data_IF_224423581440
#
_entry.id   IF_224423581440
#
_cell.length_a   1.000
_cell.length_b   1.000
_cell.length_c   1.000
_cell.angle_alpha   90.00
_cell.angle_beta   90.00
_cell.angle_gamma   90.00
#
_symmetry.space_group_name_H-M   'P 1'
#
loop_
_entity.id
_entity.type
_entity.pdbx_description
1 polymer ?
#
# COMPACT_ATOMS: atom_id res chain seq x y z
N UNK A 1 -7.99 -15.38 -43.61
CA UNK A 1 -6.56 -15.51 -42.32
C UNK A 1 -6.93 -15.38 -41.03
N UNK A 2 -7.05 -16.65 -40.34
CA UNK A 2 -7.68 -16.65 -39.01
C UNK A 2 -6.78 -16.83 -38.04
N UNK A 3 -6.16 -15.44 -37.36
CA UNK A 3 -5.10 -15.40 -35.99
C UNK A 3 -5.67 -15.98 -35.09
N UNK A 4 -5.55 -17.31 -34.64
CA UNK A 4 -5.38 -17.85 -33.06
C UNK A 4 -4.44 -17.36 -32.12
N UNK A 5 -5.39 -16.94 -31.27
CA UNK A 5 -4.81 -16.58 -29.91
C UNK A 5 -4.50 -17.72 -29.26
N UNK A 6 -3.33 -18.32 -28.60
CA UNK A 6 -2.84 -18.74 -27.44
C UNK A 6 -2.90 -18.69 -26.55
N UNK A 7 -4.16 -18.91 -25.82
CA UNK A 7 -4.67 -18.57 -24.73
C UNK A 7 -3.62 -19.63 -23.76
N UNK A 8 -2.62 -18.81 -22.93
CA UNK A 8 -1.78 -19.89 -21.53
C UNK A 8 -2.46 -19.70 -19.98
N UNK A 9 -2.88 -21.18 -20.63
CA UNK A 9 -4.08 -21.39 -18.97
C UNK A 9 -2.57 -21.29 -17.74
N UNK A 10 -3.06 -20.26 -16.94
CA UNK A 10 -2.18 -20.28 -15.66
C UNK A 10 -3.06 -20.82 -14.36
N UNK A 11 -2.20 -21.51 -14.00
CA UNK A 11 -3.12 -22.66 -13.04
C UNK A 11 -3.74 -21.59 -11.91
N UNK A 12 -4.79 -21.81 -11.44
CA UNK A 12 -5.29 -20.97 -10.42
C UNK A 12 -5.18 -20.96 -9.06
N UNK A 13 -4.66 -20.09 -8.61
CA UNK A 13 -5.08 -19.55 -7.26
C UNK A 13 -6.12 -19.42 -6.41
N UNK A 14 -6.70 -20.18 -5.53
CA UNK A 14 -7.49 -20.46 -4.63
C UNK A 14 -7.80 -19.21 -4.36
N UNK A 15 -8.23 -18.13 -4.58
CA UNK A 15 -8.47 -17.23 -3.11
C UNK A 15 -8.92 -17.74 -1.87
N UNK A 16 -8.52 -17.99 -0.90
CA UNK A 16 -9.28 -17.94 0.26
C UNK A 16 -9.89 -17.07 0.77
N UNK A 17 -10.96 -16.70 0.57
CA UNK A 17 -11.84 -15.95 1.51
C UNK A 17 -12.07 -16.01 3.06
N UNK A 18 -10.43 -15.49 3.39
CA UNK A 18 -10.32 -14.92 4.82
C UNK A 18 -10.72 -13.67 5.00
N UNK A 19 -12.31 -13.82 5.85
CA UNK A 19 -12.55 -12.25 5.92
C UNK A 19 -11.63 -11.46 7.31
N UNK A 20 -10.98 -11.02 6.07
CA UNK A 20 -10.11 -9.82 6.50
C UNK A 20 -10.76 -8.82 6.98
N UNK A 21 -11.27 -9.09 8.37
CA UNK A 21 -11.36 -7.83 9.14
C UNK A 21 -10.53 -6.54 9.07
N UNK A 22 -11.21 -5.69 8.13
CA UNK A 22 -10.11 -4.62 7.82
C UNK A 22 -9.81 -3.64 8.84
N UNK A 23 -8.66 -4.28 9.55
CA UNK A 23 -8.07 -3.34 10.11
C UNK A 23 -7.38 -2.24 9.91
N UNK A 24 -7.93 -1.19 9.34
CA UNK A 24 -7.95 0.08 9.15
C UNK A 24 -6.30 0.37 9.65
N UNK A 25 -5.14 0.06 9.25
CA UNK A 25 -4.03 0.64 10.13
C UNK A 25 -4.35 1.56 9.12
N UNK A 26 -4.83 2.82 9.66
CA UNK A 26 -5.13 4.00 9.84
C UNK A 26 -3.64 4.77 10.50
N UNK A 27 -2.60 4.47 10.18
CA UNK A 27 -1.53 4.90 10.48
C UNK A 27 -1.74 6.87 10.55
N UNK A 28 -2.26 6.86 11.51
CA UNK A 28 -2.57 8.51 11.87
C UNK A 28 -1.19 9.40 12.22
N UNK A 29 -0.74 9.83 10.83
CA UNK A 29 1.01 10.01 11.44
C UNK A 29 0.48 11.90 12.26
N UNK A 30 0.75 11.40 13.40
CA UNK A 30 0.67 12.08 14.37
C UNK A 30 2.05 12.87 14.28
N UNK A 31 2.21 13.75 13.64
CA UNK A 31 2.93 15.10 13.68
C UNK A 31 2.89 16.08 14.87
N UNK A 32 2.94 15.86 15.59
CA UNK A 32 3.12 17.18 16.98
C UNK A 32 4.07 17.73 16.59
N UNK A 33 3.84 19.24 16.08
CA UNK A 33 5.29 20.51 16.53
C UNK A 33 4.83 20.39 17.98
N UNK A 34 6.42 19.63 18.39
CA UNK A 34 6.80 20.42 19.64
C UNK A 34 8.22 21.46 19.40
N UNK A 35 7.64 22.43 18.80
CA UNK A 35 8.85 23.22 19.46
C UNK A 35 8.98 23.26 20.16
N UNK A 36 10.27 22.65 21.50
CA UNK A 36 10.98 23.17 22.61
C UNK A 36 12.21 23.44 22.23
N UNK A 37 12.44 25.15 22.60
CA UNK A 37 13.79 25.25 22.88
C UNK A 37 14.45 24.62 24.32
N UNK A 38 15.67 23.92 24.04
CA UNK A 38 16.41 23.53 24.41
C UNK A 38 17.95 23.86 24.30
N UNK A 39 18.62 24.45 25.66
CA UNK A 39 19.99 24.92 25.55
C UNK A 39 21.10 23.88 25.55
N UNK A 40 22.09 24.57 24.98
CA UNK A 40 23.04 23.21 24.81
C UNK A 40 23.81 22.99 26.12
N UNK A 41 23.39 21.92 26.74
CA UNK A 41 24.33 21.23 27.68
C UNK A 41 24.11 19.93 28.04
N UNK A 42 24.90 19.04 26.85
CA UNK A 42 25.12 17.87 27.91
C UNK A 42 25.66 16.90 26.64
N UNK A 43 27.10 17.23 26.22
CA UNK A 43 28.32 16.28 25.52
C UNK A 43 28.23 15.08 26.79
N UNK A 44 27.70 14.27 26.41
CA UNK A 44 27.68 12.62 27.61
C UNK A 44 27.96 11.51 26.90
N UNK A 45 28.97 10.85 26.44
CA UNK A 45 28.89 9.62 25.24
C UNK A 45 28.32 8.89 24.57
N UNK A 46 28.03 9.43 23.38
CA UNK A 46 27.97 7.99 22.66
C UNK A 46 28.63 7.14 23.17
N UNK A 47 28.18 5.94 23.40
CA UNK A 47 28.11 4.37 23.64
C UNK A 47 27.78 4.08 22.24
N UNK A 48 28.79 4.17 21.29
CA UNK A 48 28.75 3.37 19.91
C UNK A 48 28.08 2.18 20.32
N UNK A 49 26.57 1.74 20.45
CA UNK A 49 25.57 0.57 20.42
C UNK A 49 27.02 -0.27 20.05
N UNK A 50 26.89 -1.35 20.03
CA UNK A 50 27.99 -2.70 20.03
C UNK A 50 26.93 -2.90 19.47
N UNK A 51 26.84 -3.82 17.82
CA UNK A 51 26.02 -4.57 16.96
C UNK A 51 25.67 -5.60 17.69
N UNK A 52 26.05 -6.38 18.47
CA UNK A 52 25.35 -7.24 19.98
C UNK A 52 23.99 -6.65 20.53
N UNK A 53 24.24 -5.66 21.02
CA UNK A 53 23.41 -4.66 21.59
C UNK A 53 22.49 -4.92 20.90
N UNK A 54 22.35 -4.03 19.58
CA UNK A 54 21.64 -3.63 18.91
C UNK A 54 20.51 -5.33 18.43
N UNK A 55 21.19 -6.18 18.31
CA UNK A 55 20.71 -7.52 17.75
C UNK A 55 20.00 -7.65 18.49
N UNK A 56 20.56 -8.05 20.03
CA UNK A 56 19.74 -8.86 21.60
C UNK A 56 18.50 -7.75 21.89
N UNK A 57 18.56 -6.21 21.26
CA UNK A 57 17.69 -5.27 21.59
C UNK A 57 15.87 -5.76 20.37
N UNK A 58 16.69 -5.50 19.25
CA UNK A 58 15.75 -5.86 18.37
C UNK A 58 15.17 -7.19 18.03
N UNK A 59 16.02 -8.27 18.51
CA UNK A 59 15.31 -9.55 18.75
C UNK A 59 14.32 -9.44 19.57
N UNK A 60 14.06 -9.34 20.88
CA UNK A 60 13.28 -8.98 22.21
C UNK A 60 12.27 -8.45 21.62
N UNK A 61 12.45 -7.32 21.06
CA UNK A 61 11.35 -6.40 20.80
C UNK A 61 10.51 -7.27 19.37
N UNK A 62 11.15 -8.38 18.73
CA UNK A 62 10.27 -8.90 17.53
C UNK A 62 9.72 -10.38 18.54
N UNK A 63 10.49 -11.03 19.26
CA UNK A 63 9.42 -11.41 19.70
C UNK A 63 8.36 -11.26 20.94
N UNK A 64 8.23 -10.35 21.76
CA UNK A 64 6.87 -9.73 21.94
C UNK A 64 6.29 -9.43 21.37
N UNK A 65 5.94 -9.10 19.84
CA UNK A 65 5.36 -9.17 18.85
C UNK A 65 4.67 -10.14 18.65
N UNK A 66 5.57 -11.02 17.86
CA UNK A 66 5.30 -12.25 17.78
C UNK A 66 5.98 -13.54 18.36
N UNK A 67 5.59 -14.23 19.09
CA UNK A 67 6.45 -15.01 19.96
C UNK A 67 6.83 -16.00 19.27
N UNK A 68 6.50 -16.78 17.94
CA UNK A 68 6.84 -18.35 17.28
C UNK A 68 8.22 -17.68 17.08
N UNK A 69 8.78 -15.94 16.81
CA UNK A 69 10.44 -16.24 16.50
C UNK A 69 11.30 -16.31 17.63
N UNK A 70 11.22 -16.92 18.78
CA UNK A 70 11.46 -17.71 19.85
C UNK A 70 12.53 -18.39 19.44
N UNK A 71 11.74 -19.51 18.91
CA UNK A 71 12.42 -20.79 18.30
C UNK A 71 13.25 -20.19 17.02
N UNK A 72 13.36 -19.27 16.76
CA UNK A 72 13.73 -18.94 15.29
C UNK A 72 14.83 -18.33 15.23
N UNK A 73 15.73 -18.78 16.45
CA UNK A 73 17.37 -17.83 16.70
C UNK A 73 18.11 -18.44 16.09
N UNK A 74 18.47 -18.28 14.80
CA UNK A 74 19.52 -18.91 13.56
C UNK A 74 20.55 -17.68 13.32
N UNK A 75 21.37 -18.08 12.74
CA UNK A 75 22.91 -17.05 12.16
C UNK A 75 21.44 -15.36 11.26
N UNK A 76 20.79 -16.47 10.09
CA UNK A 76 20.14 -15.99 9.25
C UNK A 76 18.91 -14.62 10.24
N UNK A 77 18.40 -15.19 10.98
CA UNK A 77 17.71 -13.90 11.85
C UNK A 77 18.57 -12.91 12.54
N UNK A 78 19.91 -13.32 13.14
CA UNK A 78 20.63 -11.92 13.50
C UNK A 78 21.65 -11.36 12.23
N UNK A 79 21.71 -12.12 11.05
CA UNK A 79 22.42 -11.57 9.42
C UNK A 79 21.42 -10.84 8.85
N UNK A 80 20.22 -10.95 9.29
CA UNK A 80 18.66 -9.62 8.79
C UNK A 80 18.93 -8.51 9.44
N UNK A 81 19.02 -8.61 10.95
CA UNK A 81 18.83 -7.60 11.65
C UNK A 81 20.03 -6.98 11.56
N UNK A 82 21.39 -7.19 11.54
CA UNK A 82 22.92 -6.94 11.00
C UNK A 82 23.02 -6.31 9.92
N UNK A 83 22.20 -6.39 9.15
CA UNK A 83 22.37 -6.25 7.24
C UNK A 83 21.35 -5.05 7.65
N UNK A 84 20.16 -4.87 8.11
CA UNK A 84 19.27 -3.54 8.06
C UNK A 84 19.72 -2.57 8.92
N UNK A 85 20.77 -2.56 10.05
CA UNK A 85 21.11 -1.82 11.28
C UNK A 85 22.69 -1.25 9.92
N UNK A 86 23.41 -2.07 9.52
CA UNK A 86 24.51 -1.79 8.87
C UNK A 86 23.77 -0.69 7.60
N UNK A 87 22.88 -1.08 7.04
CA UNK A 87 21.83 -0.22 5.89
C UNK A 87 21.46 1.52 6.30
N UNK A 88 21.53 1.28 7.49
CA UNK A 88 20.35 2.70 8.38
C UNK A 88 19.58 2.15 8.69
N UNK A 89 18.51 1.46 8.72
CA UNK A 89 16.82 1.26 9.44
C UNK A 89 17.61 1.00 10.52
N UNK A 90 16.41 2.42 11.67
CA UNK A 90 16.48 2.07 12.76
C UNK A 90 15.86 0.81 13.70
N UNK A 91 16.29 0.73 15.04
CA UNK A 91 15.54 -0.87 15.51
C UNK A 91 13.85 -0.49 15.39
N UNK A 92 13.27 0.11 15.73
CA UNK A 92 11.93 0.42 15.20
C UNK A 92 11.58 -0.11 13.94
N UNK A 93 12.01 0.58 13.09
CA UNK A 93 11.84 0.17 11.38
C UNK A 93 12.61 -1.74 11.44
N UNK A 94 13.88 -1.71 11.62
CA UNK A 94 13.94 -3.32 11.69
C UNK A 94 12.59 -4.28 12.19
N UNK A 95 12.50 -3.93 13.47
CA UNK A 95 10.74 -4.40 14.28
C UNK A 95 9.76 -4.32 13.14
N UNK A 96 9.61 -3.50 12.29
CA UNK A 96 8.28 -3.28 11.66
C UNK A 96 8.94 -4.30 10.22
N UNK A 97 10.07 -4.47 9.76
CA UNK A 97 10.47 -4.93 8.45
C UNK A 97 10.31 -6.61 8.79
N UNK A 98 10.55 -7.26 9.92
CA UNK A 98 10.66 -8.54 10.01
C UNK A 98 9.12 -8.88 10.62
N UNK A 99 8.52 -8.04 11.08
CA UNK A 99 6.96 -8.49 11.50
C UNK A 99 5.93 -7.98 10.82
N UNK A 100 6.17 -7.51 9.92
CA UNK A 100 5.55 -7.39 8.86
C UNK A 100 6.09 -8.21 7.24
N UNK A 101 7.35 -8.93 7.40
CA UNK A 101 7.63 -9.43 6.22
C UNK A 101 8.44 -10.73 6.94
N UNK A 102 8.38 -11.51 7.32
CA UNK A 102 8.62 -12.72 8.49
C UNK A 102 9.53 -13.56 7.45
N UNK A 103 9.07 -14.00 6.51
CA UNK A 103 10.33 -14.47 5.47
C UNK A 103 11.44 -13.71 5.00
N UNK A 104 11.47 -12.83 5.82
CA UNK A 104 12.86 -12.01 5.14
C UNK A 104 14.10 -12.86 5.43
N UNK A 105 13.75 -13.31 6.28
CA UNK A 105 15.19 -14.65 6.51
C UNK A 105 15.40 -15.64 5.96
N UNK A 106 14.53 -15.96 5.00
CA UNK A 106 15.52 -16.47 3.90
C UNK A 106 15.77 -15.97 3.05
N UNK A 107 15.85 -14.65 2.66
CA UNK A 107 16.77 -13.64 2.09
C UNK A 107 18.17 -13.01 2.65
N UNK A 108 18.15 -13.89 3.63
CA UNK A 108 19.78 -13.21 4.84
C UNK A 108 20.96 -12.54 3.73
N UNK A 109 21.09 -13.98 2.67
CA UNK A 109 22.66 -13.91 2.13
C UNK A 109 22.27 -12.65 1.17
N UNK A 110 21.18 -12.55 0.40
CA UNK A 110 21.00 -11.56 -0.89
C UNK A 110 20.37 -9.99 -0.24
N UNK A 111 20.24 -10.06 0.99
CA UNK A 111 19.36 -8.84 1.65
C UNK A 111 19.96 -7.20 1.06
N UNK A 112 21.18 -7.58 1.29
CA UNK A 112 21.80 -6.47 1.13
C UNK A 112 22.26 -5.79 -0.27
N UNK A 113 22.12 -6.80 -0.74
CA UNK A 113 21.84 -6.24 -2.92
C UNK A 113 20.53 -6.03 -3.13
N UNK A 114 19.58 -6.84 -2.56
CA UNK A 114 18.29 -6.42 -2.37
C UNK A 114 17.89 -4.96 -2.02
N UNK A 115 18.77 -4.38 -0.59
CA UNK A 115 18.34 -3.39 -0.09
C UNK A 115 18.85 -1.88 -0.97
N UNK A 116 20.25 -2.29 -1.96
CA UNK A 116 21.19 -1.60 -2.71
C UNK A 116 20.05 -1.34 -3.96
N UNK A 117 19.58 -2.06 -4.68
CA UNK A 117 19.13 -2.32 -5.87
C UNK A 117 17.03 -1.34 -5.22
N UNK A 118 16.56 -1.37 -3.98
CA UNK A 118 15.65 -0.38 -3.82
C UNK A 118 15.90 0.94 -3.39
N UNK A 119 17.34 1.37 -3.01
CA UNK A 119 17.74 2.92 -2.29
C UNK A 119 18.04 3.45 -3.76
N UNK A 120 18.63 2.67 -4.59
CA UNK A 120 18.90 3.48 -5.82
C UNK A 120 17.48 3.67 -6.87
N UNK A 121 15.80 3.68 -6.51
CA UNK A 121 14.84 4.02 -6.95
C UNK A 121 14.51 5.44 -6.04
N UNK A 122 14.78 5.08 -4.85
CA UNK A 122 14.45 6.66 -4.42
C UNK A 122 15.05 7.77 -4.24
N UNK A 123 14.94 9.03 -4.41
CA UNK A 123 15.20 10.31 -4.45
C UNK A 123 15.78 10.72 -3.08
N UNK A 124 15.00 10.15 -2.00
CA UNK A 124 15.51 10.52 -1.09
C UNK A 124 15.46 9.42 0.26
N UNK A 125 16.66 9.61 0.77
CA UNK A 125 16.66 8.16 1.55
C UNK A 125 15.45 7.89 2.93
N UNK A 126 15.40 8.90 3.31
CA UNK A 126 13.69 8.85 4.47
C UNK A 126 12.76 8.34 3.78
N UNK A 127 12.85 8.61 2.03
CA UNK A 127 11.47 7.83 1.80
C UNK A 127 11.42 6.56 1.76
N UNK A 128 13.12 6.08 1.51
CA UNK A 128 13.28 4.43 1.22
C UNK A 128 12.92 3.90 2.58
N UNK A 129 13.76 4.29 3.87
CA UNK A 129 13.69 3.94 4.80
C UNK A 129 11.92 3.80 5.26
N UNK A 130 11.28 4.71 5.06
CA UNK A 130 9.30 5.06 5.46
C UNK A 130 9.12 3.89 4.57
N UNK A 131 9.09 3.61 3.41
CA UNK A 131 8.20 2.35 2.54
C UNK A 131 8.99 1.06 2.73
N UNK A 132 10.03 0.88 2.84
CA UNK A 132 10.30 0.00 3.48
C UNK A 132 10.06 -1.22 4.47
N UNK A 133 9.82 -0.16 5.73
CA UNK A 133 9.11 -0.22 6.91
C UNK A 133 8.05 -0.57 7.37
N UNK A 134 6.72 0.41 6.08
CA UNK A 134 5.95 0.07 6.11
C UNK A 134 5.18 -1.22 5.00
N UNK A 135 5.70 -1.11 3.98
CA UNK A 135 5.66 -2.58 3.08
C UNK A 135 7.01 -2.93 2.72
N UNK A 136 7.24 -3.95 3.50
CA UNK A 136 8.46 -4.48 3.52
C UNK A 136 7.78 -5.92 2.27
N UNK A 137 6.98 -6.14 2.01
CA UNK A 137 6.59 -7.10 1.01
C UNK A 137 7.35 -6.85 -0.15
N UNK A 138 8.02 -5.45 -0.85
CA UNK A 138 8.85 -5.01 -1.66
C UNK A 138 10.05 -5.84 -1.80
N UNK A 139 10.97 -6.33 -0.67
CA UNK A 139 11.84 -6.93 -0.68
C UNK A 139 11.71 -8.13 -1.19
N UNK A 140 10.49 -9.04 -1.69
CA UNK A 140 10.39 -10.07 -2.04
C UNK A 140 9.94 -9.92 -3.80
N UNK A 141 10.47 -8.89 -3.82
CA UNK A 141 10.23 -8.52 -5.66
C UNK A 141 11.39 -8.60 -6.08
N UNK A 142 11.54 -9.59 -7.30
CA UNK A 142 12.88 -9.36 -7.78
C UNK A 142 12.67 -7.82 -9.05
N UNK A 143 13.92 -7.89 -8.67
CA UNK A 143 14.46 -6.57 -9.88
C UNK A 143 13.69 -6.26 -11.23
N UNK A 144 13.51 -7.64 -12.02
CA UNK A 144 12.87 -7.68 -13.16
C UNK A 144 11.32 -7.62 -12.93
N UNK A 145 10.77 -7.94 -12.09
CA UNK A 145 9.72 -7.70 -11.96
C UNK A 145 9.49 -6.04 -11.72
N UNK A 146 10.17 -5.37 -11.02
CA UNK A 146 9.64 -4.10 -10.53
C UNK A 146 10.02 -3.43 -11.95
N UNK A 147 11.13 -3.60 -12.69
CA UNK A 147 10.95 -2.84 -13.91
C UNK A 147 9.81 -3.05 -15.04
N UNK A 148 9.40 -4.77 -15.01
CA UNK A 148 7.97 -4.81 -15.70
C UNK A 148 7.34 -3.65 -15.00
N UNK A 149 6.99 -3.91 -14.09
CA UNK A 149 5.88 -2.66 -13.15
C UNK A 149 5.94 -1.43 -13.87
N UNK A 150 7.20 -1.00 -13.22
CA UNK A 150 7.82 0.54 -13.94
C UNK A 150 7.18 0.68 -15.68
N UNK A 151 7.63 -0.14 -16.28
CA UNK A 151 7.04 -0.17 -17.69
C UNK A 151 5.60 0.06 -18.06
N UNK A 152 4.87 -1.08 -17.30
CA UNK A 152 2.77 -0.94 -17.35
C UNK A 152 2.63 0.25 -16.61
N UNK A 153 3.45 1.18 -15.59
CA UNK A 153 2.87 2.11 -14.94
C UNK A 153 3.25 3.58 -16.19
N UNK A 154 4.54 3.25 -16.84
CA UNK A 154 4.66 4.38 -17.95
C UNK A 154 3.86 4.43 -19.27
N UNK A 155 3.07 3.02 -19.24
CA UNK A 155 1.96 3.25 -20.47
C UNK A 155 0.75 4.25 -19.99
N UNK A 156 1.00 5.07 -18.64
CA UNK A 156 -0.51 5.43 -17.99
C UNK A 156 -0.05 6.90 -17.40
N UNK A 157 0.88 6.55 -17.04
CA UNK A 157 1.31 7.68 -15.59
C UNK A 157 2.99 8.60 -16.11
N UNK A 158 3.22 9.75 -16.51
CA UNK A 158 4.46 9.98 -16.27
C UNK A 158 5.33 9.74 -15.76
N UNK A 159 6.75 9.90 -16.09
CA UNK A 159 7.94 9.37 -15.05
C UNK A 159 7.81 9.89 -13.88
N UNK A 160 7.64 11.49 -13.78
CA UNK A 160 7.32 11.81 -12.29
C UNK A 160 6.58 11.28 -11.45
N UNK A 161 5.16 11.24 -11.97
CA UNK A 161 4.49 10.29 -11.09
C UNK A 161 4.45 8.82 -10.32
N UNK A 162 5.64 8.39 -11.58
CA UNK A 162 5.72 6.84 -11.16
C UNK A 162 6.53 7.27 -9.59
N UNK A 163 7.34 7.92 -9.90
CA UNK A 163 8.50 8.24 -8.51
C UNK A 163 7.70 8.34 -7.22
N UNK A 164 6.55 9.34 -7.33
CA UNK A 164 6.00 10.01 -6.64
C UNK A 164 4.95 8.40 -5.66
N UNK A 165 4.16 7.27 -6.84
CA UNK A 165 3.65 6.15 -6.67
C UNK A 165 4.88 5.39 -5.72
N UNK A 166 5.74 5.39 -5.97
CA UNK A 166 6.47 4.91 -5.32
C UNK A 166 6.78 4.80 -3.67
N UNK A 167 6.97 6.60 -3.63
CA UNK A 167 6.93 6.75 -2.13
C UNK A 167 6.06 6.95 -1.58
N UNK A 168 4.49 7.06 -2.05
CA UNK A 168 3.06 7.77 -1.63
C UNK A 168 2.36 6.24 -1.90
N UNK A 169 2.53 5.54 -2.56
CA UNK A 169 1.79 4.14 -2.92
C UNK A 169 1.96 3.31 -3.80
N UNK A 170 3.17 2.69 -2.46
CA UNK A 170 4.19 0.87 -2.60
C UNK A 170 3.00 0.11 -3.40
N UNK A 171 2.04 -0.22 -2.94
CA UNK A 171 1.15 -0.95 -3.19
C UNK A 171 0.31 -1.22 -4.67
N UNK A 172 0.42 0.32 -5.68
CA UNK A 172 0.84 0.09 -7.03
C UNK A 172 2.32 -0.85 -7.63
N UNK A 173 3.36 -1.37 -6.72
CA UNK A 173 3.79 -2.71 -7.25
C UNK A 173 3.94 -3.74 -7.22
N UNK A 174 3.19 -3.76 -5.82
CA UNK A 174 2.73 -5.28 -5.43
C UNK A 174 1.59 -5.95 -5.50
N UNK A 175 0.18 -5.13 -5.72
CA UNK A 175 -1.04 -5.15 -6.12
C UNK A 175 -1.20 -6.06 -7.99
N UNK A 176 -1.92 -6.73 -7.49
CA UNK A 176 -2.02 -7.34 -9.64
C UNK A 176 -2.62 -5.74 -10.26
N UNK A 177 -2.18 -6.60 -11.53
CA UNK A 177 -2.06 -5.24 -12.45
C UNK A 177 -3.72 -4.83 -13.28
N UNK A 178 -4.14 -6.03 -13.13
CA UNK A 178 -5.40 -5.89 -13.53
C UNK A 178 -6.23 -4.83 -12.63
N UNK A 179 -6.20 -5.92 -11.52
CA UNK A 179 -6.99 -4.75 -10.34
C UNK A 179 -6.59 -3.09 -9.94
N UNK A 180 -5.23 -2.98 -10.54
CA UNK A 180 -4.58 -1.81 -10.74
C UNK A 180 -5.63 -0.89 -11.74
N UNK A 181 -5.33 -1.79 -13.23
CA UNK A 181 -6.15 -0.97 -14.19
C UNK A 181 -7.65 -0.91 -13.75
N UNK A 182 -8.14 -1.80 -13.30
CA UNK A 182 -9.86 -1.77 -13.17
C UNK A 182 -10.30 -0.32 -12.15
N UNK A 183 -9.37 -0.25 -10.85
CA UNK A 183 -9.30 0.92 -10.23
C UNK A 183 -8.86 1.81 -10.96
N UNK A 184 -7.70 2.52 -11.71
CA UNK A 184 -7.74 3.71 -12.68
C UNK A 184 -8.45 3.79 -13.18
N UNK A 185 -9.27 3.11 -14.13
CA UNK A 185 -10.16 2.67 -15.65
C UNK A 185 -11.76 3.56 -15.09
N UNK A 186 -11.81 2.83 -13.30
CA UNK A 186 -13.13 3.48 -12.57
C UNK A 186 -13.01 5.06 -12.63
N UNK A 187 -12.55 4.74 -12.33
CA UNK A 187 -12.12 6.81 -11.50
C UNK A 187 -11.57 7.80 -12.60
N UNK A 188 -11.23 6.99 -13.56
CA UNK A 188 -10.60 7.92 -15.18
C UNK A 188 -12.58 8.18 -16.06
N UNK A 189 -12.88 6.98 -16.08
CA UNK A 189 -14.06 6.56 -16.90
C UNK A 189 -15.37 7.13 -16.21
N UNK A 190 -15.55 6.38 -14.88
CA UNK A 190 -16.75 6.45 -14.24
C UNK A 190 -16.82 7.95 -13.06
N UNK A 191 -15.95 8.22 -12.81
CA UNK A 191 -16.04 8.81 -11.98
C UNK A 191 -15.25 10.62 -12.58
N UNK A 192 -14.70 10.14 -14.25
CA UNK A 192 -14.77 11.61 -14.40
C UNK A 192 -13.30 12.34 -13.86
N UNK A 193 -12.62 11.70 -13.31
CA UNK A 193 -11.11 12.10 -12.28
C UNK A 193 -9.98 11.93 -13.24
N UNK A 194 -9.28 12.83 -13.35
CA UNK A 194 -7.97 12.83 -14.42
C UNK A 194 -7.06 11.72 -13.68
N UNK A 195 -6.35 11.08 -14.83
CA UNK A 195 -4.96 10.23 -14.56
C UNK A 195 -4.06 10.65 -13.16
N UNK A 196 -3.76 11.82 -13.04
CA UNK A 196 -2.59 13.11 -12.14
C UNK A 196 -3.40 12.97 -11.20
N UNK A 197 -4.43 12.90 -11.08
CA UNK A 197 -5.16 12.71 -9.41
C UNK A 197 -5.30 11.26 -8.73
N UNK A 198 -4.95 10.37 -9.50
CA UNK A 198 -4.99 9.22 -9.18
C UNK A 198 -3.15 8.77 -8.59
N UNK A 199 -2.48 9.35 -9.44
CA UNK A 199 -0.92 9.56 -9.10
C UNK A 199 -0.75 10.30 -7.61
N UNK A 200 -1.66 10.99 -6.75
CA UNK A 200 -1.62 11.84 -5.93
C UNK A 200 -1.59 10.93 -4.39
N UNK A 201 -0.94 10.51 -3.87
CA UNK A 201 -1.05 9.65 -2.54
C UNK A 201 -1.61 8.40 -2.67
N UNK A 202 -2.00 7.23 -1.85
CA UNK A 202 -2.41 6.37 -1.56
C UNK A 202 -3.46 5.20 -2.10
N UNK A 203 -4.09 6.21 -3.22
CA UNK A 203 -5.64 5.79 -3.71
C UNK A 203 -5.60 4.13 -4.02
N UNK A 204 -4.72 3.66 -5.16
CA UNK A 204 -4.26 2.87 -5.35
C UNK A 204 -4.50 1.38 -4.40
N UNK A 205 -3.94 2.08 -2.84
CA UNK A 205 -3.86 1.19 -1.94
C UNK A 205 -5.40 0.53 -1.17
N UNK A 206 -6.77 1.45 -1.22
CA UNK A 206 -7.58 1.11 -1.87
C UNK A 206 -8.24 0.29 -2.45
N UNK A 207 -9.38 -0.56 -1.83
CA UNK A 207 -10.33 -1.90 -3.03
C UNK A 207 -10.75 -0.70 -3.90
N UNK A 208 -10.83 -1.70 -5.18
CA UNK A 208 -12.33 -1.19 -6.03
C UNK A 208 -13.44 -0.91 -5.72
N UNK A 209 -13.88 -2.13 -4.82
CA UNK A 209 -15.31 -1.82 -4.03
C UNK A 209 -15.55 -0.30 -3.60
N UNK A 210 -14.47 -0.46 -2.38
CA UNK A 210 -13.94 0.43 -1.46
C UNK A 210 -14.12 2.29 -2.22
N UNK A 211 -13.74 2.28 -3.50
CA UNK A 211 -13.80 3.31 -4.29
C UNK A 211 -15.14 3.46 -4.72
N UNK A 212 -15.85 2.25 -5.14
CA UNK A 212 -17.05 2.39 -6.43
C UNK A 212 -17.87 2.60 -4.84
N UNK A 213 -18.28 1.84 -4.00
CA UNK A 213 -18.86 2.15 -2.82
C UNK A 213 -19.19 3.46 -2.35
N UNK A 214 -18.18 4.17 -2.11
CA UNK A 214 -18.12 6.10 -1.89
C UNK A 214 -18.59 7.04 -3.13
N UNK A 215 -17.95 6.83 -4.20
CA UNK A 215 -18.73 7.28 -5.32
C UNK A 215 -19.61 7.03 -5.17
N UNK A 216 -20.28 6.11 -5.76
CA UNK A 216 -21.57 5.66 -5.56
C UNK A 216 -22.91 6.06 -4.72
N UNK A 217 -22.30 5.97 -3.35
CA UNK A 217 -23.20 6.75 -2.10
C UNK A 217 -23.19 8.19 -2.61
N UNK A 218 -22.04 8.71 -2.80
CA UNK A 218 -22.04 10.38 -2.99
C UNK A 218 -22.87 10.91 -4.68
N UNK A 219 -22.60 9.96 -5.63
CA UNK A 219 -23.65 10.23 -6.34
C UNK A 219 -25.26 10.10 -5.99
N UNK A 220 -25.57 9.04 -5.39
CA UNK A 220 -27.07 8.91 -4.85
C UNK A 220 -27.61 9.83 -3.59
N UNK A 221 -26.49 10.63 -3.46
CA UNK A 221 -27.06 11.69 -2.35
C UNK A 221 -26.89 13.25 -2.80
N UNK A 222 -26.43 13.11 -4.35
CA UNK A 222 -26.10 14.42 -4.85
C UNK A 222 -24.99 15.01 -4.71
N UNK A 223 -24.26 14.63 -4.09
CA UNK A 223 -22.66 15.34 -3.53
C UNK A 223 -21.63 14.75 -4.68
N UNK A 224 -22.48 14.42 -5.63
CA UNK A 224 -21.04 14.24 -6.70
C UNK A 224 -22.02 14.05 -7.86
N UNK A 225 -21.39 14.99 -9.23
CA UNK A 225 -21.81 14.77 -10.63
C UNK A 225 -20.83 14.23 -11.47
N UNK A 226 -21.13 13.32 -12.21
CA UNK A 226 -19.95 12.73 -12.84
C UNK A 226 -20.12 14.35 -14.36
N UNK A 227 -18.67 15.13 -14.02
CA UNK A 227 -18.43 15.67 -15.31
C UNK A 227 -18.90 15.58 -16.60
N UNK A 228 -19.37 16.59 -17.17
CA UNK A 228 -19.52 16.39 -18.51
C UNK A 228 -18.03 16.38 -19.19
N UNK A 229 -17.70 16.00 -20.53
CA UNK A 229 -16.25 16.06 -21.54
C UNK A 229 -15.70 17.70 -21.45
N UNK A 230 -14.86 17.75 -21.66
CA UNK A 230 -14.05 18.82 -21.03
C UNK A 230 -14.46 19.64 -20.06
N UNK A 231 -15.48 19.39 -19.09
CA UNK A 231 -15.32 20.25 -18.19
C UNK A 231 -14.25 20.16 -16.97
N UNK A 232 -13.47 21.67 -16.58
CA UNK A 232 -12.58 21.55 -16.22
C UNK A 232 -12.91 21.89 -14.34
N UNK A 233 -13.52 22.17 -14.37
CA UNK A 233 -14.10 22.94 -12.59
C UNK A 233 -15.80 21.78 -12.02
N UNK A 234 -15.08 21.82 -11.39
CA UNK A 234 -16.49 20.67 -10.70
C UNK A 234 -16.76 21.33 -9.16
N UNK A 235 -17.81 21.12 -8.65
CA UNK A 235 -17.81 21.70 -7.20
C UNK A 235 -17.49 19.84 -6.58
N UNK A 236 -17.27 19.04 -7.22
CA UNK A 236 -17.18 17.57 -6.92
C UNK A 236 -16.12 17.70 -5.58
N UNK A 237 -15.98 16.88 -4.61
CA UNK A 237 -14.99 16.52 -3.40
C UNK A 237 -13.79 16.07 -4.54
N UNK A 238 -12.84 16.14 -3.89
CA UNK A 238 -11.36 15.21 -4.59
C UNK A 238 -11.17 14.33 -4.43
N UNK A 239 -10.66 13.30 -4.94
CA UNK A 239 -10.43 11.99 -5.01
C UNK A 239 -9.99 11.35 -3.45
N UNK A 240 -9.06 12.13 -3.05
CA UNK A 240 -8.55 11.90 -1.77
C UNK A 240 -9.25 12.01 -0.61
N UNK A 241 -10.66 13.33 -0.72
CA UNK A 241 -11.50 13.37 0.24
C UNK A 241 -12.64 12.73 0.09
N UNK A 242 -12.82 12.11 -1.26
CA UNK A 242 -13.71 10.63 -1.55
C UNK A 242 -13.14 9.55 -0.92
N UNK A 243 -12.09 8.71 -0.95
CA UNK A 243 -11.59 7.81 -0.56
C UNK A 243 -10.70 7.81 1.00
N UNK A 244 -9.94 8.91 1.28
CA UNK A 244 -9.59 8.85 2.53
C UNK A 244 -10.20 9.12 3.69
N UNK A 245 -11.68 10.03 3.88
CA UNK A 245 -12.07 10.74 4.66
C UNK A 245 -12.61 9.80 5.90
N UNK A 246 -12.12 9.63 7.10
CA UNK A 246 -12.98 8.43 7.95
C UNK A 246 -14.52 8.35 7.65
N UNK A 247 -14.96 7.24 7.54
CA UNK A 247 -16.20 7.23 7.61
C UNK A 247 -17.32 7.86 7.82
N UNK A 248 -17.41 8.43 9.68
CA UNK A 248 -18.29 9.48 10.29
C UNK A 248 -18.09 10.77 9.24
N UNK A 249 -16.87 11.04 9.26
CA UNK A 249 -16.98 12.52 8.64
C UNK A 249 -17.08 12.51 7.00
N UNK A 250 -16.78 11.32 6.04
CA UNK A 250 -17.81 11.09 4.88
C UNK A 250 -19.01 11.35 4.94
N UNK A 251 -19.71 9.90 5.76
CA UNK A 251 -21.49 10.16 5.99
C UNK A 251 -22.03 11.43 6.70
N UNK A 252 -21.15 12.52 7.26
CA UNK A 252 -21.78 13.54 7.71
C UNK A 252 -21.54 14.26 6.25
N UNK A 253 -20.29 14.74 5.84
CA UNK A 253 -20.08 15.10 4.50
C UNK A 253 -21.43 14.85 3.48
N UNK A 254 -21.98 13.94 3.24
CA UNK A 254 -22.89 13.33 2.68
C UNK A 254 -24.36 13.46 3.09
N UNK A 255 -24.54 13.99 4.51
CA UNK A 255 -25.73 14.36 4.76
C UNK A 255 -26.51 13.35 5.38
N UNK A 256 -25.92 12.09 5.64
CA UNK A 256 -26.64 11.19 5.62
C UNK A 256 -26.44 10.57 7.09
N UNK A 257 -26.97 9.47 7.76
CA UNK A 257 -26.41 8.64 9.16
C UNK A 257 -25.74 7.20 8.75
N UNK A 258 -25.03 6.80 9.58
CA UNK A 258 -23.93 5.46 9.65
C UNK A 258 -25.02 4.58 8.89
N UNK A 259 -26.57 4.06 9.30
CA UNK A 259 -27.10 2.97 9.38
C UNK A 259 -27.41 3.17 8.08
N UNK A 260 -27.59 4.06 7.38
CA UNK A 260 -28.43 4.76 5.96
C UNK A 260 -26.56 3.88 5.19
N UNK A 261 -24.99 4.07 5.79
CA UNK A 261 -24.09 3.93 5.03
C UNK A 261 -24.09 2.59 5.07
N UNK A 262 -24.30 1.74 6.03
CA UNK A 262 -24.10 0.53 6.33
C UNK A 262 -24.78 -0.47 5.93
N UNK A 263 -25.70 -0.19 5.46
CA UNK A 263 -27.24 -0.94 4.46
C UNK A 263 -26.40 -0.30 3.18
N UNK A 264 -25.92 0.58 2.55
CA UNK A 264 -25.62 0.86 1.01
C UNK A 264 -24.21 -0.06 0.97
N UNK A 265 -23.36 0.18 1.58
CA UNK A 265 -21.98 -1.04 2.00
C UNK A 265 -22.23 -2.18 1.69
N UNK A 266 -23.67 -3.05 2.30
CA UNK A 266 -23.66 -4.13 2.06
C UNK A 266 -24.00 -4.36 1.02
N UNK A 267 -25.20 -3.26 0.08
CA UNK A 267 -25.52 -3.65 -0.94
C UNK A 267 -24.59 -3.43 -2.18
N UNK A 268 -23.82 -2.94 -1.99
CA UNK A 268 -22.15 -2.73 -2.92
C UNK A 268 -21.54 -3.96 -2.85
N UNK A 269 -21.81 -4.62 -1.72
CA UNK A 269 -20.96 -6.21 -1.11
C UNK A 269 -21.61 -6.87 -2.38
N UNK A 270 -23.27 -7.21 -2.13
CA UNK A 270 -23.70 -8.27 -2.42
C UNK A 270 -23.55 -7.69 -4.21
N UNK A 271 -23.62 -6.60 -4.57
CA UNK A 271 -23.47 -6.59 -6.26
C UNK A 271 -22.01 -6.66 -6.70
N UNK A 272 -21.13 -6.76 -5.71
CA UNK A 272 -20.09 -7.34 -6.18
C UNK A 272 -19.78 -8.82 -6.58
N UNK A 273 -20.38 -9.39 -5.50
CA UNK A 273 -20.24 -11.13 -5.07
C UNK A 273 -21.47 -11.80 -6.57
N UNK A 274 -22.73 -10.65 -6.76
CA UNK A 274 -23.25 -10.90 -8.28
C UNK A 274 -22.72 -11.23 -9.16
N UNK A 275 -21.83 -10.11 -9.56
CA UNK A 275 -20.63 -9.20 -10.85
C UNK A 275 -20.10 -10.64 -11.16
N UNK A 276 -19.27 -10.99 -9.79
CA UNK A 276 -18.42 -11.77 -10.00
C UNK A 276 -19.00 -13.74 -10.43
N UNK A 277 -19.68 -13.72 -9.67
CA UNK A 277 -20.48 -14.92 -9.71
C UNK A 277 -20.81 -14.90 -11.36
N UNK A 278 -21.62 -13.82 -11.91
CA UNK A 278 -22.20 -14.04 -13.25
C UNK A 278 -21.39 -14.32 -14.51
N UNK A 279 -20.02 -13.37 -13.99
CA UNK A 279 -18.43 -13.43 -14.57
C UNK A 279 -18.41 -14.72 -15.00
N UNK A 280 -18.17 -15.70 -14.14
CA UNK A 280 -18.03 -17.35 -13.72
C UNK A 280 -19.05 -18.10 -14.75
N UNK A 281 -20.22 -18.05 -14.74
CA UNK A 281 -21.17 -18.70 -15.57
C UNK A 281 -20.61 -18.64 -16.58
N UNK A 282 -20.24 -17.14 -17.10
CA UNK A 282 -20.12 -16.94 -18.64
C UNK A 282 -18.77 -17.40 -19.23
N UNK A 283 -18.12 -17.48 -18.44
CA UNK A 283 -16.43 -18.19 -18.68
C UNK A 283 -16.63 -19.54 -18.68
N UNK A 284 -17.09 -20.52 -18.09
CA UNK A 284 -17.30 -22.24 -18.00
C UNK A 284 -18.20 -22.17 -18.44
N UNK A 285 -19.59 -21.65 -19.17
CA UNK A 285 -20.61 -22.18 -20.12
C UNK A 285 -20.21 -22.14 -21.45
#
# INVERSE_FOLDING_TARGET
MKRVIQLGVRAGYKSRNLGVIATSHSFAKNYATAAETSTPQDKQHDHADTLTSVVSRVKRDVVKEMPHFEHTSGRSFERVISTLHQNGFHDSAIVNVITGAPRIVELSDSLSDILAYWRSLFLKEDAFFDVIASVPDLLYLKPSAVEERKAQLFTIFPQKDIFRLLAECPDAYTDDWDSIMAKINYIVHSMGISQGEVAKGDILAYSLLHIKTRHQFLLRCGKYRTPKPKERITKNPSLHKIVKTPVENFVRFAGLTMEEYEVFEKLMELEADREDEEFYDEVFT
#
